data_IF_065466150399
#
_entry.id   IF_065466150399
#
_cell.length_a   1.000
_cell.length_b   1.000
_cell.length_c   1.000
_cell.angle_alpha   90.00
_cell.angle_beta   90.00
_cell.angle_gamma   90.00
#
_symmetry.space_group_name_H-M   'P 1'
#
loop_
_entity.id
_entity.type
_entity.pdbx_description
1 polymer ?
#
# COMPACT_ATOMS: atom_id res chain seq x y z
N UNK A 1 -16.91 -8.10 -22.13
CA UNK A 1 -17.46 -8.03 -20.70
C UNK A 1 -17.37 -7.42 -19.67
N UNK A 2 -18.04 -6.40 -19.13
CA UNK A 2 -17.80 -5.70 -17.81
C UNK A 2 -18.49 -6.11 -16.57
N UNK A 3 -17.58 -6.58 -15.49
CA UNK A 3 -17.93 -6.80 -14.41
C UNK A 3 -18.09 -5.86 -13.34
N UNK A 4 -19.35 -5.63 -12.37
CA UNK A 4 -19.07 -4.77 -11.88
C UNK A 4 -18.23 -4.95 -10.32
N UNK A 5 -17.88 -4.52 -9.39
CA UNK A 5 -17.31 -4.68 -8.65
C UNK A 5 -17.86 -4.83 -7.11
N UNK A 6 -18.57 -2.94 -7.22
CA UNK A 6 -19.19 -3.21 -5.83
C UNK A 6 -20.42 -2.75 -5.95
N UNK A 7 -21.69 -2.97 -5.24
CA UNK A 7 -23.11 -2.87 -4.96
C UNK A 7 -23.13 -1.94 -3.54
N UNK A 8 -22.74 -1.03 -3.08
CA UNK A 8 -23.53 -0.57 -1.59
C UNK A 8 -24.07 0.99 -1.79
N UNK A 9 -24.45 1.59 -1.15
CA UNK A 9 -24.34 2.78 -0.60
C UNK A 9 -23.37 4.05 -0.17
N UNK A 10 -21.81 3.52 -0.53
CA UNK A 10 -20.71 4.17 -0.18
C UNK A 10 -20.43 4.64 -1.00
N UNK A 11 -19.30 5.30 -1.06
CA UNK A 11 -18.26 6.47 -1.86
C UNK A 11 -16.59 5.31 -2.25
N UNK A 12 -17.06 4.79 -3.92
CA UNK A 12 -15.75 3.88 -3.99
C UNK A 12 -15.08 5.05 -5.06
N UNK A 13 -14.01 5.36 -4.67
CA UNK A 13 -12.90 6.11 -4.95
C UNK A 13 -11.47 6.08 -5.43
N UNK A 14 -10.90 6.93 -5.81
CA UNK A 14 -9.57 6.80 -6.02
C UNK A 14 -8.83 5.77 -6.95
N UNK A 15 -9.27 4.90 -7.67
CA UNK A 15 -8.89 3.89 -8.30
C UNK A 15 -7.50 3.80 -8.97
N UNK A 16 -6.97 2.37 -9.02
CA UNK A 16 -5.54 2.03 -9.35
C UNK A 16 -5.85 0.74 -10.20
N UNK A 17 -5.12 0.70 -11.17
CA UNK A 17 -4.64 -0.88 -12.05
C UNK A 17 -3.82 -1.13 -12.11
N UNK A 18 -3.49 -2.57 -12.38
CA UNK A 18 -2.26 -3.40 -12.21
C UNK A 18 -2.35 -4.59 -12.90
N UNK A 19 -2.45 -5.05 -14.71
CA UNK A 19 -2.86 -6.00 -14.89
C UNK A 19 -3.61 -6.65 -14.34
N UNK A 20 -4.29 -7.61 -14.00
CA UNK A 20 -5.78 -8.63 -13.55
C UNK A 20 -6.04 -7.81 -11.91
N UNK A 21 -5.28 -6.75 -11.14
CA UNK A 21 -5.77 -5.87 -10.35
C UNK A 21 -6.41 -4.68 -10.11
N UNK A 22 -7.17 -4.59 -9.65
CA UNK A 22 -8.15 -3.13 -9.42
C UNK A 22 -8.06 -2.86 -7.95
N UNK A 23 -7.50 -1.38 -7.49
CA UNK A 23 -7.31 -0.94 -6.12
C UNK A 23 -8.74 0.21 -6.07
N UNK A 24 -9.36 0.55 -5.20
CA UNK A 24 -9.92 1.41 -5.06
C UNK A 24 -10.08 1.71 -3.32
N UNK A 25 -10.33 3.02 -3.17
CA UNK A 25 -10.86 3.44 -1.89
C UNK A 25 -12.01 3.40 -1.63
N UNK A 26 -12.64 3.04 -0.67
CA UNK A 26 -13.94 3.06 0.27
C UNK A 26 -13.88 4.37 1.53
N UNK A 27 -15.50 5.32 1.25
CA UNK A 27 -15.12 6.44 2.16
C UNK A 27 -16.52 6.22 2.60
N UNK A 28 -16.64 6.38 4.02
CA UNK A 28 -17.59 6.70 4.73
C UNK A 28 -17.84 8.19 5.19
N UNK A 29 -16.97 8.72 4.78
CA UNK A 29 -16.97 9.97 5.09
C UNK A 29 -16.09 10.34 6.70
N UNK A 30 -15.43 9.06 7.32
CA UNK A 30 -15.04 9.47 8.43
C UNK A 30 -13.48 8.88 8.29
N UNK A 31 -13.77 7.77 7.26
CA UNK A 31 -12.17 6.87 7.36
C UNK A 31 -12.41 6.17 6.52
N UNK A 32 -11.09 6.29 5.58
CA UNK A 32 -10.93 5.62 4.15
C UNK A 32 -10.43 4.25 4.29
N UNK A 33 -10.84 3.19 3.72
CA UNK A 33 -10.38 1.99 3.65
C UNK A 33 -9.90 1.48 2.33
N UNK A 34 -8.82 0.20 2.08
CA UNK A 34 -8.67 0.39 1.11
C UNK A 34 -9.10 -1.03 0.43
N UNK A 35 -9.19 -1.18 -0.53
CA UNK A 35 -9.70 -2.55 -1.47
C UNK A 35 -9.36 -2.93 -2.53
N UNK A 36 -8.96 -3.93 -2.45
CA UNK A 36 -8.65 -5.13 -3.89
C UNK A 36 -9.19 -6.06 -4.48
N UNK A 37 -9.55 -5.74 -5.83
CA UNK A 37 -9.81 -6.98 -6.68
C UNK A 37 -8.73 -7.46 -6.97
N UNK A 38 -8.34 -8.66 -7.53
CA UNK A 38 -7.00 -9.37 -7.53
C UNK A 38 -7.31 -10.15 -8.76
N UNK A 39 -8.63 -9.86 -9.72
CA UNK A 39 -8.78 -10.84 -10.64
C UNK A 39 -9.63 -11.79 -10.21
N UNK A 40 -9.71 -12.09 -9.45
CA UNK A 40 -10.62 -13.39 -8.93
C UNK A 40 -11.52 -12.71 -7.71
N UNK A 41 -11.19 -12.21 -6.77
CA UNK A 41 -11.96 -11.97 -5.35
C UNK A 41 -11.38 -10.40 -4.97
N UNK A 42 -12.58 -9.70 -4.26
CA UNK A 42 -12.49 -8.50 -3.79
C UNK A 42 -11.95 -8.62 -2.15
N UNK A 43 -10.51 -8.12 -1.87
CA UNK A 43 -9.90 -8.06 -0.61
C UNK A 43 -10.09 -7.16 -0.34
N UNK A 44 -10.27 -6.77 1.41
CA UNK A 44 -9.95 -5.69 2.00
C UNK A 44 -8.91 -5.53 2.43
N UNK A 45 -8.04 -4.34 2.28
CA UNK A 45 -6.65 -4.68 2.87
C UNK A 45 -6.76 -3.21 4.12
N UNK A 46 -7.48 -3.01 4.14
CA UNK A 46 -7.07 -1.93 5.44
C UNK A 46 -8.51 -2.05 6.08
N UNK A 47 -8.37 -1.95 7.17
CA UNK A 47 -10.30 -2.25 8.27
C UNK A 47 -9.58 -1.18 10.09
N UNK A 48 -9.18 -0.12 9.53
CA UNK A 48 -9.31 0.60 11.00
C UNK A 48 -9.88 1.56 11.24
N UNK A 49 -10.15 2.57 12.25
CA UNK A 49 -10.85 3.28 12.72
C UNK A 49 -11.13 4.57 12.56
N UNK A 50 -9.89 5.21 12.01
CA UNK A 50 -9.40 6.70 11.58
C UNK A 50 -8.02 6.85 11.25
N UNK A 51 -7.31 6.08 10.52
CA UNK A 51 -6.64 6.09 9.48
C UNK A 51 -6.64 6.42 7.93
N UNK A 52 -6.48 7.54 7.41
CA UNK A 52 -6.27 7.90 5.99
C UNK A 52 -5.27 6.89 5.12
N UNK A 53 -5.96 6.03 4.57
CA UNK A 53 -4.95 4.96 3.52
C UNK A 53 -5.03 5.65 2.40
N UNK A 54 -4.14 5.59 1.60
CA UNK A 54 -3.89 5.68 0.25
C UNK A 54 -2.72 4.86 -0.40
N UNK A 55 -3.16 4.48 -1.30
CA UNK A 55 -2.59 3.77 -2.72
C UNK A 55 -1.34 4.54 -2.73
N UNK A 56 -0.08 4.09 -2.91
CA UNK A 56 1.21 4.35 -3.20
C UNK A 56 1.46 3.60 -4.51
N UNK A 57 1.08 2.40 -4.64
CA UNK A 57 1.32 1.54 -6.19
C UNK A 57 0.63 0.27 -6.21
N UNK A 58 0.05 -0.31 -7.19
CA UNK A 58 -0.50 -1.43 -7.64
C UNK A 58 0.65 -2.23 -8.62
N UNK A 59 0.56 -3.35 -7.97
CA UNK A 59 1.79 -4.47 -9.07
C UNK A 59 0.69 -5.81 -9.57
N UNK A 60 0.82 -6.55 -9.80
CA UNK A 60 0.62 -8.00 -10.27
C UNK A 60 0.25 -9.03 -9.03
N UNK A 61 1.82 -8.49 -7.79
CA UNK A 61 1.80 -9.39 -6.98
C UNK A 61 1.69 -8.23 -5.82
N UNK A 62 2.36 -7.32 -5.34
CA UNK A 62 2.20 -6.41 -4.44
C UNK A 62 1.10 -5.05 -4.21
N UNK A 63 0.76 -5.29 -3.27
CA UNK A 63 0.14 -3.60 -2.73
C UNK A 63 0.66 -2.58 -2.05
N UNK A 64 1.36 -1.46 -2.26
CA UNK A 64 1.41 -0.40 -1.25
C UNK A 64 0.61 0.41 -0.93
N UNK A 65 0.89 1.04 0.18
CA UNK A 65 0.14 2.45 0.95
C UNK A 65 0.44 2.71 1.92
N UNK A 66 0.17 3.97 2.08
CA UNK A 66 0.60 4.37 3.28
C UNK A 66 -0.75 4.86 4.22
N UNK A 67 -0.21 4.85 5.63
CA UNK A 67 -1.48 5.02 6.41
C UNK A 67 -1.21 6.41 7.60
N UNK A 68 -2.42 6.68 7.87
CA UNK A 68 -1.86 7.73 9.20
C UNK A 68 -1.82 6.63 10.17
N UNK A 69 -0.81 6.65 11.00
CA UNK A 69 -0.65 5.32 12.10
C UNK A 69 -0.84 5.98 13.44
N UNK A 70 -1.19 7.62 13.71
CA UNK A 70 -1.61 8.43 14.81
C UNK A 70 0.07 8.69 15.59
N UNK A 71 1.00 8.87 13.81
CA UNK A 71 1.72 9.78 14.52
C UNK A 71 2.25 10.45 13.58
N UNK A 72 3.33 11.69 13.76
CA UNK A 72 3.59 12.67 12.88
C UNK A 72 4.10 12.74 11.48
N UNK A 73 3.94 11.93 10.79
CA UNK A 73 4.24 10.84 9.44
C UNK A 73 3.43 9.38 9.20
N UNK A 74 2.72 9.61 8.26
CA UNK A 74 2.43 8.70 7.37
C UNK A 74 3.34 7.10 7.50
N UNK A 75 2.61 6.08 7.53
CA UNK A 75 3.58 4.86 7.25
C UNK A 75 3.48 3.99 5.94
N UNK A 76 4.38 2.88 5.66
CA UNK A 76 4.22 2.99 4.44
C UNK A 76 3.94 1.21 4.70
N UNK A 77 3.08 0.29 3.94
CA UNK A 77 2.61 -0.86 4.15
C UNK A 77 2.71 -1.68 2.86
N UNK A 78 2.83 -2.81 2.94
CA UNK A 78 3.41 -3.74 1.79
C UNK A 78 2.46 -4.71 2.09
N UNK A 79 1.40 -5.42 1.17
CA UNK A 79 0.36 -6.47 1.00
C UNK A 79 1.00 -7.35 -0.33
N UNK A 80 1.10 -8.71 0.25
CA UNK A 80 1.26 -9.62 -1.33
C UNK A 80 -0.42 -9.64 -1.09
N UNK A 81 -0.97 -9.37 -2.57
CA UNK A 81 -2.59 -9.17 -2.90
C UNK A 81 -2.43 -10.62 -3.14
N UNK A 82 -1.91 -11.75 -3.33
CA UNK A 82 -2.18 -12.78 -3.60
C UNK A 82 -2.08 -13.66 -2.07
N UNK A 83 -1.71 -13.17 -1.21
CA UNK A 83 -1.73 -14.35 0.05
C UNK A 83 -1.97 -13.43 1.04
N UNK A 84 -2.37 -12.13 1.08
CA UNK A 84 -2.75 -11.44 2.02
C UNK A 84 -2.21 -11.21 2.99
N UNK A 85 -0.70 -10.73 2.92
CA UNK A 85 0.54 -11.32 4.16
C UNK A 85 0.54 -9.41 3.93
N UNK A 86 0.29 -8.58 4.61
CA UNK A 86 0.67 -7.36 4.86
C UNK A 86 1.74 -7.23 6.37
N UNK A 87 2.88 -5.92 5.98
CA UNK A 87 3.84 -5.92 6.15
C UNK A 87 4.13 -4.23 6.62
N UNK A 88 4.51 -3.96 8.04
CA UNK A 88 4.90 -2.26 7.21
C UNK A 88 6.09 -2.32 7.08
N UNK A 89 6.54 -1.27 6.39
CA UNK A 89 7.57 -0.88 6.13
C UNK A 89 8.84 -0.35 6.71
N UNK A 90 7.73 1.12 6.90
CA UNK A 90 8.45 1.85 7.51
C UNK A 90 7.72 2.00 9.19
N UNK A 91 8.31 2.56 10.05
CA UNK A 91 8.05 2.37 11.63
C UNK A 91 8.47 3.45 12.24
N UNK A 92 8.93 4.71 11.77
CA UNK A 92 9.82 5.86 12.55
C UNK A 92 9.02 7.44 13.19
N UNK A 93 9.68 8.10 13.03
CA UNK A 93 8.89 9.32 13.33
C UNK A 93 9.65 10.76 12.54
N UNK A 94 10.08 9.72 10.74
CA UNK A 94 11.05 10.23 10.24
C UNK A 94 9.46 10.29 8.97
N UNK A 95 9.96 11.57 7.80
CA UNK A 95 8.86 11.44 6.78
C UNK A 95 9.79 10.78 5.66
N UNK A 96 9.01 9.54 5.10
CA UNK A 96 9.54 8.89 3.95
C UNK A 96 8.37 9.46 2.37
N UNK A 97 9.17 9.51 1.57
CA UNK A 97 8.76 9.70 0.23
C UNK A 97 9.08 8.79 -1.16
N UNK A 98 7.81 7.93 -1.46
CA UNK A 98 7.73 7.07 -2.47
C UNK A 98 7.81 8.21 -3.90
N UNK A 99 8.48 7.82 -4.81
CA UNK A 99 8.64 8.34 -5.52
C UNK A 99 7.14 8.26 -6.58
N UNK A 100 6.26 9.50 -6.83
CA UNK A 100 5.36 9.54 -7.31
C UNK A 100 4.37 9.04 -8.66
N UNK A 101 5.41 8.49 -9.44
CA UNK A 101 4.84 8.10 -10.07
C UNK A 101 5.51 6.50 -10.60
N UNK A 102 4.56 5.99 -10.34
CA UNK A 102 4.36 4.13 -10.66
C UNK A 102 5.54 3.08 -10.67
N UNK A 103 6.63 3.35 -10.26
CA UNK A 103 8.10 2.84 -10.49
C UNK A 103 8.59 2.88 -8.98
N UNK A 104 7.75 3.13 -7.59
CA UNK A 104 8.33 2.58 -6.95
C UNK A 104 8.14 1.13 -6.06
N UNK A 105 7.15 0.77 -7.65
CA UNK A 105 7.32 -1.07 -7.54
C UNK A 105 7.38 -1.53 -8.66
N UNK A 106 8.07 -1.88 -8.78
CA UNK A 106 8.62 -3.06 -10.10
C UNK A 106 8.64 -3.97 -10.09
N UNK A 107 7.81 -5.58 -10.44
CA UNK A 107 8.12 -6.50 -10.45
C UNK A 107 7.92 -7.37 -9.18
N UNK A 108 7.73 -6.32 -8.26
CA UNK A 108 7.63 -7.01 -6.76
C UNK A 108 8.78 -6.51 -5.77
N UNK A 109 9.76 -5.55 -6.71
CA UNK A 109 10.86 -4.76 -5.66
C UNK A 109 10.08 -3.42 -5.56
N UNK A 110 10.55 -2.92 -4.79
CA UNK A 110 10.08 -1.37 -4.25
C UNK A 110 11.10 -0.70 -3.83
N UNK A 111 10.99 0.78 -3.93
CA UNK A 111 12.20 1.98 -3.69
C UNK A 111 11.63 2.92 -3.23
N UNK A 112 12.03 3.51 -2.29
CA UNK A 112 12.01 4.86 -1.10
C UNK A 112 12.72 5.69 -0.83
N UNK A 113 12.37 6.84 -1.21
CA UNK A 113 13.72 7.77 0.04
C UNK A 113 13.01 8.62 0.87
N UNK A 114 14.15 8.28 1.90
CA UNK A 114 14.28 9.05 3.44
C UNK A 114 14.25 10.73 3.16
N UNK A 115 13.16 11.39 3.46
CA UNK A 115 13.46 12.79 3.80
C UNK A 115 14.51 13.92 4.18
N UNK A 116 15.59 13.36 4.97
CA UNK A 116 16.81 13.52 5.97
C UNK A 116 18.07 13.49 5.33
N UNK A 117 17.87 12.72 3.95
CA UNK A 117 19.34 12.60 3.24
C UNK A 117 19.11 12.56 2.13
N UNK A 118 17.94 12.11 0.97
CA UNK A 118 17.55 12.01 -0.15
C UNK A 118 18.29 10.24 -0.66
N UNK A 119 18.67 9.75 0.75
CA UNK A 119 18.97 8.54 0.51
C UNK A 119 17.80 7.41 -0.09
N UNK A 120 18.24 6.70 -1.25
CA UNK A 120 17.21 5.71 -1.93
C UNK A 120 17.58 4.12 -1.55
N UNK A 121 16.74 3.83 -1.21
CA UNK A 121 15.93 2.83 -0.58
C UNK A 121 15.28 1.52 -1.44
N UNK A 122 16.00 0.37 -1.48
CA UNK A 122 15.06 -0.72 -2.02
C UNK A 122 14.70 -2.28 -1.44
N UNK A 123 14.02 -2.58 -1.75
CA UNK A 123 13.84 -4.04 -1.10
C UNK A 123 12.98 -5.19 -2.28
N UNK A 124 13.73 -6.29 -2.28
CA UNK A 124 14.02 -7.39 -3.38
C UNK A 124 12.89 -8.10 -2.75
N UNK A 125 11.82 -8.54 -3.74
CA UNK A 125 10.54 -9.00 -3.22
C UNK A 125 10.70 -10.68 -4.21
N UNK A 126 11.95 -10.96 -4.11
CA UNK A 126 12.22 -12.93 -4.89
C UNK A 126 13.39 -13.64 -3.69
N UNK A 127 13.94 -12.82 -2.78
CA UNK A 127 14.27 -13.48 -1.58
C UNK A 127 13.55 -13.79 -0.50
N UNK A 128 12.56 -14.98 0.01
CA UNK A 128 12.67 -15.16 1.11
C UNK A 128 12.64 -14.34 2.25
N UNK A 129 11.54 -13.50 2.91
CA UNK A 129 11.74 -12.91 4.10
C UNK A 129 12.46 -13.88 4.86
N UNK A 130 13.71 -13.56 5.13
CA UNK A 130 13.97 -13.77 6.41
C UNK A 130 14.42 -12.27 7.17
N UNK A 131 13.44 -11.81 7.62
CA UNK A 131 13.26 -11.18 8.83
C UNK A 131 14.81 -10.62 10.08
N UNK A 132 15.15 -10.08 9.43
CA UNK A 132 15.70 -8.95 10.15
C UNK A 132 15.61 -7.59 10.56
N UNK A 133 14.92 -7.27 11.85
CA UNK A 133 14.88 -6.26 12.63
C UNK A 133 14.75 -5.02 11.45
N UNK A 134 13.23 -4.19 12.04
CA UNK A 134 13.18 -2.82 11.98
C UNK A 134 14.57 -2.20 11.61
N UNK A 135 14.50 -1.78 10.48
CA UNK A 135 15.52 -0.92 10.40
C UNK A 135 15.50 0.63 11.07
N UNK A 136 15.74 0.37 12.67
CA UNK A 136 15.64 1.18 13.44
C UNK A 136 17.42 2.07 13.10
N UNK A 137 17.24 3.52 12.41
CA UNK A 137 18.34 4.11 12.33
C UNK A 137 17.83 5.46 12.67
N UNK A 138 18.33 5.85 14.36
CA UNK A 138 18.29 7.07 14.90
C UNK A 138 18.04 8.36 13.99
#
# INVERSE_FOLDING_TARGET
MAIRLTNNNIDDVFFSIAGNNAGWRTSDGRDDELYLYNGSSIIQLTRNNSNDDTFQGISDRYVLWESDTGRPFNEFFLSDGRIRRTVQLTNNNKQEYFGADDGAIAVGDVAWENGYCWLLWFFKGRSNLRWHESYYFN
#
